data_IF_294574635909
#
_entry.id   IF_294574635909
#
_cell.length_a   1.000
_cell.length_b   1.000
_cell.length_c   1.000
_cell.angle_alpha   90.00
_cell.angle_beta   90.00
_cell.angle_gamma   90.00
#
_symmetry.space_group_name_H-M   'P 1'
#
loop_
_entity.id
_entity.type
_entity.pdbx_description
1 polymer ?
#
# COMPACT_ATOMS: atom_id res chain seq x y z
N UNK A 1 5.75 27.00 2.25
CA UNK A 1 5.29 26.25 1.29
C UNK A 1 6.68 25.57 0.78
N UNK A 2 6.76 24.35 0.65
CA UNK A 2 8.00 23.67 0.10
C UNK A 2 8.11 23.64 -1.33
N UNK A 3 9.02 23.97 -1.89
CA UNK A 3 9.07 23.96 -3.44
C UNK A 3 8.94 22.11 -3.50
N UNK A 4 7.98 21.82 -4.57
CA UNK A 4 8.18 20.39 -4.82
C UNK A 4 9.19 19.94 -5.68
N UNK A 5 10.14 19.44 -5.57
CA UNK A 5 11.27 18.54 -6.10
C UNK A 5 10.91 17.54 -6.93
N UNK A 6 11.82 17.79 -8.23
CA UNK A 6 11.59 16.42 -8.93
C UNK A 6 11.58 14.82 -8.29
N UNK A 7 12.54 15.11 -7.12
CA UNK A 7 12.62 13.68 -6.56
C UNK A 7 11.57 13.55 -6.13
N UNK A 8 10.82 14.24 -5.17
CA UNK A 8 9.16 14.19 -4.86
C UNK A 8 8.42 13.60 -5.57
N UNK A 9 8.51 14.58 -6.75
CA UNK A 9 7.89 14.15 -7.80
C UNK A 9 7.52 12.53 -8.44
N UNK A 10 9.01 12.19 -8.47
CA UNK A 10 9.25 10.99 -8.84
C UNK A 10 8.51 9.63 -7.65
N UNK A 11 9.17 10.07 -6.30
CA UNK A 11 8.79 9.18 -5.74
C UNK A 11 7.73 9.02 -5.27
N UNK A 12 6.15 10.37 -4.67
CA UNK A 12 5.53 10.16 -5.14
C UNK A 12 4.83 8.98 -6.53
N UNK A 13 5.16 9.85 -7.68
CA UNK A 13 4.73 8.91 -8.94
C UNK A 13 5.24 7.57 -8.46
N UNK A 14 5.84 7.26 -8.58
CA UNK A 14 6.24 5.53 -8.43
C UNK A 14 5.40 4.85 -7.26
N UNK A 15 5.07 5.39 -5.60
CA UNK A 15 3.94 5.21 -5.03
C UNK A 15 2.63 4.92 -5.50
N UNK A 16 2.17 6.14 -5.64
CA UNK A 16 0.82 6.13 -6.52
C UNK A 16 0.40 5.28 -7.40
N UNK A 17 1.79 5.16 -8.41
CA UNK A 17 1.48 4.10 -9.51
C UNK A 17 1.12 2.46 -8.44
N UNK A 18 2.02 1.80 -7.42
CA UNK A 18 1.30 1.24 -6.56
C UNK A 18 0.47 0.75 -5.95
N UNK A 19 -0.11 1.59 -5.21
CA UNK A 19 -1.35 2.07 -5.06
C UNK A 19 -2.84 1.76 -5.76
N UNK A 20 -2.48 2.80 -7.48
CA UNK A 20 -3.47 2.32 -8.03
C UNK A 20 -3.43 0.76 -8.45
N UNK A 21 -2.04 0.27 -8.81
CA UNK A 21 -1.82 -1.14 -8.96
C UNK A 21 -2.84 -2.27 -7.79
N UNK A 22 -3.19 -1.80 -6.46
CA UNK A 22 -3.82 -2.35 -5.23
C UNK A 22 -4.93 -2.43 -6.01
N UNK A 23 -5.76 -1.35 -5.98
CA UNK A 23 -7.22 -0.76 -6.58
C UNK A 23 -6.97 -1.57 -8.05
N UNK A 24 -7.00 -1.51 -8.82
CA UNK A 24 -6.85 -2.37 -9.90
C UNK A 24 -6.64 -3.01 -9.92
N UNK A 25 -5.86 -4.26 -9.75
CA UNK A 25 -5.83 -5.53 -9.57
C UNK A 25 -6.74 -5.94 -8.62
N UNK A 26 -7.62 -5.84 -7.70
CA UNK A 26 -8.69 -6.14 -6.69
C UNK A 26 -10.29 -5.63 -7.84
N UNK A 27 -9.97 -5.06 -8.69
CA UNK A 27 -11.32 -4.41 -9.73
C UNK A 27 -12.47 -5.68 -10.35
N UNK A 28 -13.48 -5.86 -10.14
CA UNK A 28 -14.48 -6.78 -10.11
C UNK A 28 -14.32 -7.91 -9.68
N UNK A 29 -13.84 -8.18 -8.56
CA UNK A 29 -13.32 -8.94 -7.64
C UNK A 29 -15.43 -9.05 -6.58
N UNK A 30 -15.59 -9.76 -6.26
CA UNK A 30 -17.04 -10.03 -5.33
C UNK A 30 -16.42 -10.29 -4.21
N UNK A 31 -17.51 -9.58 -3.02
CA UNK A 31 -17.31 -9.41 -1.95
C UNK A 31 -16.89 -11.20 -1.41
N UNK A 32 -17.29 -11.84 -1.83
CA UNK A 32 -17.12 -13.16 -1.76
C UNK A 32 -15.38 -13.38 -1.90
N UNK A 33 -15.05 -13.53 -3.29
CA UNK A 33 -13.62 -13.48 -4.02
C UNK A 33 -12.50 -12.72 -2.91
N UNK A 34 -12.85 -11.35 -2.49
CA UNK A 34 -12.23 -10.35 -1.73
C UNK A 34 -12.16 -11.08 -0.30
N UNK A 35 -12.99 -11.89 0.37
CA UNK A 35 -12.51 -12.33 1.41
C UNK A 35 -11.70 -13.75 1.39
N UNK A 36 -11.97 -14.29 0.50
CA UNK A 36 -11.52 -15.81 0.31
C UNK A 36 -10.06 -16.01 0.50
N UNK A 37 -9.48 -16.52 1.39
CA UNK A 37 -8.41 -16.62 1.53
C UNK A 37 -7.71 -17.76 1.15
N UNK A 38 -6.25 -17.83 -0.04
CA UNK A 38 -6.28 -19.14 -0.83
C UNK A 38 -4.69 -19.57 -0.77
N UNK A 39 -4.21 -18.57 0.41
CA UNK A 39 -2.89 -19.33 0.39
C UNK A 39 -2.58 -19.87 1.81
N UNK A 40 -1.67 -20.67 2.21
CA UNK A 40 -1.68 -20.91 3.53
C UNK A 40 -1.25 -20.11 4.88
N UNK A 41 -0.60 -18.95 4.90
CA UNK A 41 -0.81 -18.21 5.59
C UNK A 41 -1.97 -17.29 6.09
N UNK A 42 -3.25 -17.61 5.33
CA UNK A 42 -4.66 -17.41 5.54
C UNK A 42 -5.20 -15.58 5.06
N UNK A 43 -4.46 -15.03 5.09
CA UNK A 43 -5.00 -13.64 4.48
C UNK A 43 -5.40 -13.32 2.95
N UNK A 44 -6.62 -12.76 3.32
CA UNK A 44 -7.27 -12.16 1.78
C UNK A 44 -7.34 -10.81 1.66
N UNK A 45 -7.55 -10.63 -0.12
CA UNK A 45 -7.22 -9.66 -0.60
C UNK A 45 -8.06 -8.11 0.21
N UNK A 46 -9.14 -8.40 1.25
CA UNK A 46 -9.66 -7.51 1.55
C UNK A 46 -8.68 -6.89 2.57
N UNK A 47 -7.95 -8.28 3.67
CA UNK A 47 -7.17 -7.95 4.75
C UNK A 47 -6.10 -7.43 3.92
N UNK A 48 -5.42 -7.68 3.43
CA UNK A 48 -4.79 -7.11 2.55
C UNK A 48 -4.64 -5.69 2.33
N UNK A 49 -5.66 -5.16 2.08
CA UNK A 49 -5.97 -3.81 2.02
C UNK A 49 -6.62 -2.56 3.10
N UNK A 50 -6.52 -3.54 3.64
CA UNK A 50 -6.80 -3.16 5.24
C UNK A 50 -5.48 -2.76 5.61
N UNK A 51 -4.50 -3.92 5.83
CA UNK A 51 -3.01 -3.80 6.39
C UNK A 51 -2.24 -2.73 6.07
N UNK A 52 -2.67 -2.04 4.49
CA UNK A 52 -1.83 -1.31 3.82
C UNK A 52 -2.59 0.39 4.19
N UNK A 53 -3.67 0.60 4.61
CA UNK A 53 -4.56 1.70 4.89
C UNK A 53 -3.87 1.75 6.40
N UNK A 54 -4.02 0.45 7.24
CA UNK A 54 -3.45 1.06 8.41
C UNK A 54 -1.95 0.62 9.67
N UNK A 55 -1.33 -0.44 8.65
CA UNK A 55 0.03 -0.37 8.67
C UNK A 55 0.93 0.36 8.29
N UNK A 56 0.56 0.38 7.05
CA UNK A 56 1.67 1.40 6.30
C UNK A 56 1.10 2.72 6.37
N UNK A 57 0.30 3.08 5.17
CA UNK A 57 -0.21 4.74 5.20
C UNK A 57 -0.19 5.33 6.21
N UNK A 58 -0.77 4.90 7.70
CA UNK A 58 -1.47 5.71 9.13
C UNK A 58 -0.49 5.14 9.96
N UNK A 59 -0.10 4.54 9.93
CA UNK A 59 1.37 4.22 10.55
C UNK A 59 2.46 5.16 10.26
N UNK A 60 3.28 4.55 9.04
CA UNK A 60 4.52 5.76 8.56
C UNK A 60 4.15 7.03 8.59
N UNK A 61 3.05 7.32 7.73
CA UNK A 61 2.99 8.62 7.57
C UNK A 61 2.23 9.93 8.78
N UNK A 62 1.20 9.10 9.54
CA UNK A 62 0.55 9.62 10.20
C UNK A 62 1.61 9.71 11.44
N UNK A 63 1.70 8.38 12.36
CA UNK A 63 2.18 8.48 13.38
C UNK A 63 4.38 8.48 13.44
N UNK A 64 4.49 7.57 12.50
CA UNK A 64 5.92 8.26 12.94
C UNK A 64 6.43 9.24 12.00
N UNK A 65 6.00 9.78 11.05
CA UNK A 65 6.52 11.30 10.19
C UNK A 65 5.37 12.28 11.04
N UNK A 66 4.30 12.31 11.56
CA UNK A 66 3.90 13.15 11.33
C UNK A 66 3.67 13.24 12.94
N UNK A 67 3.48 12.68 13.74
CA UNK A 67 3.63 12.66 15.09
C UNK A 67 2.64 11.64 15.89
N UNK A 68 1.29 11.61 15.31
CA UNK A 68 0.08 11.25 15.35
C UNK A 68 0.27 9.87 16.68
N UNK A 69 -0.81 9.52 17.27
CA UNK A 69 -1.50 8.84 18.14
C UNK A 69 -1.04 7.59 17.57
N UNK A 70 -0.86 6.10 18.18
CA UNK A 70 -0.78 5.03 17.71
C UNK A 70 -2.12 4.22 18.47
N UNK A 71 -3.09 4.94 18.90
CA UNK A 71 -4.23 4.30 19.34
C UNK A 71 -5.47 3.90 18.41
N UNK A 72 -4.91 3.93 17.20
CA UNK A 72 -6.27 3.75 16.43
C UNK A 72 -5.49 1.83 15.95
N UNK A 73 -4.92 1.84 16.26
CA UNK A 73 -4.31 0.27 15.96
C UNK A 73 -5.18 -0.93 16.68
N UNK A 74 -6.20 -1.60 15.91
CA UNK A 74 -7.08 -2.35 16.35
C UNK A 74 -6.08 -3.64 17.80
N UNK A 75 -6.96 -3.73 18.70
CA UNK A 75 -6.42 -4.17 19.67
C UNK A 75 -6.32 -5.86 20.07
N UNK A 76 -6.51 -6.47 18.83
CA UNK A 76 -6.14 -8.04 18.82
C UNK A 76 -5.45 -8.00 17.79
N UNK A 77 -4.50 -8.97 17.90
CA UNK A 77 -3.49 -9.79 17.51
C UNK A 77 -3.66 -9.61 16.16
N UNK A 78 -2.77 -9.58 15.05
CA UNK A 78 -3.14 -9.26 14.03
C UNK A 78 -4.59 -8.36 12.72
N UNK A 79 -4.99 -7.30 14.12
CA UNK A 79 -6.49 -7.08 13.61
C UNK A 79 -6.51 -6.00 12.39
N UNK A 80 -5.18 -5.58 12.21
CA UNK A 80 -5.26 -4.81 10.98
C UNK A 80 -5.31 -5.90 9.51
N UNK A 81 -5.18 -6.97 9.70
CA UNK A 81 -5.66 -8.19 8.67
C UNK A 81 -7.18 -8.46 8.64
N UNK A 82 -7.63 -8.28 10.07
CA UNK A 82 -9.47 -8.62 9.95
C UNK A 82 -9.93 -7.95 9.43
N UNK A 83 -10.82 -8.69 8.47
CA UNK A 83 -12.30 -7.59 8.49
C UNK A 83 -13.11 -7.99 8.74
N UNK A 84 -14.26 -7.68 9.54
CA UNK A 84 -15.47 -7.95 10.00
C UNK A 84 -16.64 -8.48 9.41
N UNK A 85 -17.59 -9.09 9.73
CA UNK A 85 -19.20 -9.26 8.79
C UNK A 85 -19.35 -8.09 8.68
N UNK A 86 -19.02 -6.99 9.81
CA UNK A 86 -19.93 -5.82 9.02
C UNK A 86 -19.32 -4.72 8.55
N UNK A 87 -18.26 -5.36 8.30
CA UNK A 87 -17.26 -3.88 7.60
C UNK A 87 -17.15 -4.46 5.89
N UNK A 88 -18.21 -3.26 5.05
CA UNK A 88 -18.16 -3.99 3.83
C UNK A 88 -16.75 -4.23 2.78
N UNK A 89 -16.57 -4.23 1.87
CA UNK A 89 -15.50 -4.08 1.21
C UNK A 89 -15.13 -2.78 0.81
N UNK A 90 -16.27 -1.95 0.45
CA UNK A 90 -16.20 -0.73 0.37
C UNK A 90 -16.00 0.42 1.62
N UNK A 91 -15.99 -0.15 2.44
CA UNK A 91 -15.71 0.39 3.79
C UNK A 91 -14.34 0.46 4.06
N UNK A 92 -13.44 -0.61 3.87
CA UNK A 92 -12.28 -1.02 3.81
C UNK A 92 -11.42 -0.06 2.61
N UNK A 93 -12.11 -0.26 1.09
CA UNK A 93 -11.57 0.66 0.35
C UNK A 93 -11.53 1.96 0.83
N UNK A 94 -12.34 2.49 1.25
CA UNK A 94 -12.60 4.14 1.27
C UNK A 94 -11.36 4.17 2.79
N UNK A 95 -11.15 3.65 3.65
CA UNK A 95 -10.31 3.60 4.81
C UNK A 95 -8.95 4.34 4.07
N UNK A 96 -9.03 2.74 2.64
CA UNK A 96 -7.49 2.93 2.66
C UNK A 96 -7.48 4.49 1.64
N UNK A 97 -8.63 5.06 0.67
CA UNK A 97 -8.65 5.98 -0.27
C UNK A 97 -7.99 7.08 0.54
N UNK A 98 -8.88 7.19 1.96
CA UNK A 98 -8.85 7.89 3.01
C UNK A 98 -7.14 8.49 3.71
N UNK A 99 -6.50 6.97 3.97
CA UNK A 99 -5.24 7.54 4.37
C UNK A 99 -4.56 7.09 3.69
N UNK A 100 -4.39 7.42 2.49
CA UNK A 100 -3.58 7.48 1.02
C UNK A 100 -4.16 9.54 1.29
N UNK A 101 -4.67 9.93 1.15
CA UNK A 101 -5.50 11.53 1.32
C UNK A 101 -4.75 12.46 2.14
N UNK A 102 -4.39 11.49 3.41
CA UNK A 102 -3.38 12.08 4.29
C UNK A 102 -2.13 11.90 4.62
N UNK A 103 -2.39 10.77 3.95
CA UNK A 103 -0.44 10.49 3.65
C UNK A 103 0.04 11.55 2.70
N UNK A 104 -0.27 12.19 1.46
CA UNK A 104 0.11 12.68 0.44
C UNK A 104 -0.32 13.57 0.91
N UNK A 105 -1.38 14.65 2.01
CA UNK A 105 -0.69 15.71 2.59
C UNK A 105 0.04 16.14 3.38
N UNK A 106 0.49 15.07 4.13
CA UNK A 106 1.55 14.63 5.38
C UNK A 106 3.08 14.83 4.30
N UNK A 107 3.21 14.44 3.38
CA UNK A 107 3.75 14.32 2.09
C UNK A 107 4.66 15.48 1.10
N UNK A 108 3.52 16.07 1.21
CA UNK A 108 3.73 17.55 0.31
C UNK A 108 3.83 18.74 1.57
N UNK A 109 3.81 18.55 2.59
CA UNK A 109 3.82 19.24 3.82
C UNK A 109 4.95 19.40 4.90
N UNK A 110 5.83 18.11 4.51
CA UNK A 110 7.41 17.73 5.08
C UNK A 110 8.35 17.89 4.50
N UNK A 111 9.69 18.36 4.41
CA UNK A 111 10.90 18.34 3.61
C UNK A 111 11.48 16.78 4.05
N UNK A 112 11.61 16.76 2.82
CA UNK A 112 12.47 15.12 2.57
C UNK A 112 13.28 14.67 3.57
N UNK A 113 14.18 15.72 3.81
CA UNK A 113 15.19 15.48 4.90
C UNK A 113 14.96 15.63 6.08
N UNK A 114 13.89 15.93 6.14
CA UNK A 114 13.14 16.22 7.51
C UNK A 114 13.11 14.86 8.90
N UNK A 115 13.89 14.68 9.85
CA UNK A 115 13.51 13.55 10.40
C UNK A 115 12.23 13.26 10.93
N UNK A 116 11.57 12.03 11.32
CA UNK A 116 10.74 11.80 11.82
C UNK A 116 9.69 12.02 12.91
N UNK A 117 8.68 12.61 13.61
CA UNK A 117 8.38 13.36 14.39
C UNK A 117 8.26 12.11 15.60
N UNK A 118 8.41 10.89 15.36
CA UNK A 118 8.22 9.89 16.29
C UNK A 118 8.79 8.42 16.07
N UNK A 119 10.20 8.60 15.67
CA UNK A 119 11.06 7.45 15.42
C UNK A 119 10.43 5.62 16.23
N UNK A 120 10.31 4.68 15.48
CA UNK A 120 9.66 3.44 16.48
C UNK A 120 11.29 3.06 16.73
N UNK A 121 12.11 3.03 17.31
CA UNK A 121 12.95 1.94 18.09
C UNK A 121 13.02 0.43 17.92
N UNK A 122 11.46 0.43 17.32
CA UNK A 122 11.60 -1.92 17.22
C UNK A 122 12.39 -1.36 15.89
N UNK A 123 12.08 -0.69 14.91
CA UNK A 123 12.80 -0.84 13.70
C UNK A 123 14.16 -0.50 13.49
N UNK A 124 15.10 0.37 14.22
CA UNK A 124 16.46 0.09 14.44
C UNK A 124 16.90 -1.45 15.57
N UNK A 125 16.18 -1.75 16.03
CA UNK A 125 16.77 -2.94 17.08
C UNK A 125 17.00 -4.13 15.94
N UNK A 126 15.79 -4.04 15.05
CA UNK A 126 16.15 -4.91 13.62
C UNK A 126 16.83 -4.32 12.62
N UNK A 127 17.54 -3.93 12.75
CA UNK A 127 18.69 -3.36 11.57
C UNK A 127 17.93 -2.38 10.52
N UNK A 128 16.87 -1.85 10.64
CA UNK A 128 16.05 -0.98 9.92
C UNK A 128 16.54 0.34 10.17
N UNK A 129 16.76 1.41 9.49
CA UNK A 129 16.86 2.80 10.15
C UNK A 129 16.14 3.67 8.88
N UNK A 130 15.24 4.87 9.26
CA UNK A 130 14.29 5.60 8.88
C UNK A 130 15.36 7.10 9.18
N UNK A 131 15.68 7.36 9.19
CA UNK A 131 16.63 8.82 9.24
C UNK A 131 15.96 10.02 8.98
N UNK A 132 14.87 10.37 7.26
CA UNK A 132 14.37 11.21 7.10
C UNK A 132 12.96 10.56 6.56
N UNK A 133 12.38 11.55 5.70
CA UNK A 133 11.32 11.20 5.13
C UNK A 133 11.32 10.09 3.69
N UNK A 134 11.95 10.59 3.05
CA UNK A 134 12.85 10.23 2.04
C UNK A 134 13.09 8.48 2.43
N UNK A 135 13.82 8.34 3.02
CA UNK A 135 13.72 6.50 3.99
C UNK A 135 12.41 6.16 4.26
N UNK A 136 11.58 6.96 4.70
CA UNK A 136 10.35 6.26 4.88
C UNK A 136 9.24 5.86 2.93
N UNK A 137 9.75 6.93 2.87
CA UNK A 137 8.96 6.95 1.31
C UNK A 137 9.57 5.70 0.42
N UNK A 138 10.48 5.42 0.33
CA UNK A 138 11.86 4.08 -0.33
C UNK A 138 11.14 3.21 0.38
N UNK A 139 10.73 3.03 1.59
CA UNK A 139 10.23 1.80 2.55
C UNK A 139 8.77 1.56 1.70
N UNK A 140 8.39 2.58 1.78
CA UNK A 140 6.78 2.64 1.78
C UNK A 140 6.67 1.99 -0.09
N UNK A 141 7.05 2.73 -0.63
CA UNK A 141 7.16 2.33 -2.13
C UNK A 141 7.69 0.31 -1.99
N UNK A 142 8.34 0.08 -1.30
CA UNK A 142 8.64 -1.32 -1.38
C UNK A 142 7.34 -1.96 -0.67
N UNK A 143 7.19 -1.49 0.05
CA UNK A 143 6.08 -2.03 1.04
C UNK A 143 4.95 -2.89 -0.27
N UNK A 144 4.30 -1.33 -0.16
CA UNK A 144 3.43 -1.26 -0.99
C UNK A 144 3.25 -1.99 -2.48
N UNK A 145 4.38 -2.16 -3.10
CA UNK A 145 5.25 -3.06 -4.49
C UNK A 145 5.15 -4.55 -4.30
N UNK A 146 5.82 -4.90 -2.88
CA UNK A 146 5.70 -6.10 -2.43
C UNK A 146 4.08 -6.67 -2.39
N UNK A 147 3.13 -5.93 -1.60
CA UNK A 147 1.94 -6.35 -1.36
C UNK A 147 0.95 -6.05 -3.30
N UNK A 148 1.16 -5.41 -3.55
CA UNK A 148 0.63 -5.38 -5.46
C UNK A 148 1.37 -6.97 -5.89
N UNK A 149 2.47 -7.20 -6.10
CA UNK A 149 2.78 -8.49 -6.06
C UNK A 149 2.20 -9.51 -5.61
N UNK A 150 1.76 -9.24 -4.06
CA UNK A 150 1.01 -10.71 -3.60
C UNK A 150 -0.16 -10.74 -4.38
N UNK A 151 -0.89 -9.30 -4.38
CA UNK A 151 -2.38 -9.37 -5.17
C UNK A 151 -2.42 -10.14 -6.07
N UNK A 152 -1.57 -9.73 -7.03
CA UNK A 152 -1.29 -10.15 -8.05
C UNK A 152 -1.43 -11.78 -8.36
N UNK A 153 -0.62 -11.96 -7.94
CA UNK A 153 -0.18 -13.82 -7.33
C UNK A 153 -1.71 -14.27 -7.10
N UNK A 154 -2.60 -13.80 -6.21
CA UNK A 154 -3.82 -14.33 -5.43
C UNK A 154 -4.56 -13.98 -6.57
N UNK A 155 -4.80 -13.11 -7.62
CA UNK A 155 -5.84 -12.65 -8.51
C UNK A 155 -5.96 -13.42 -9.35
N UNK A 156 -4.35 -13.80 -9.67
CA UNK A 156 -4.50 -15.02 -10.75
C UNK A 156 -5.16 -16.26 -10.55
N UNK A 157 -4.80 -16.76 -9.09
CA UNK A 157 -5.39 -18.09 -8.71
C UNK A 157 -7.14 -17.91 -8.23
N UNK A 158 -7.54 -16.86 -8.60
CA UNK A 158 -8.89 -16.24 -8.56
C UNK A 158 -9.73 -17.00 -9.48
N UNK A 159 -9.24 -15.73 -11.09
CA UNK A 159 -10.00 -15.84 -12.03
C UNK A 159 -8.72 -15.71 -13.24
N UNK A 160 -7.52 -15.67 -12.78
CA UNK A 160 -6.71 -15.81 -14.10
C UNK A 160 -6.03 -14.42 -14.45
N UNK A 161 -7.15 -13.30 -14.05
CA UNK A 161 -6.70 -12.01 -14.13
C UNK A 161 -5.24 -11.88 -13.94
N UNK A 162 -4.03 -11.08 -15.02
CA UNK A 162 -2.57 -10.20 -14.40
C UNK A 162 -2.84 -8.78 -14.91
N UNK A 163 -2.45 -8.45 -13.72
CA UNK A 163 -1.63 -6.91 -14.03
C UNK A 163 -1.27 -6.78 -15.54
N UNK A 164 -1.02 -5.10 -15.66
CA UNK A 164 -1.24 -4.65 -17.19
C UNK A 164 -0.02 -5.12 -17.86
N UNK A 165 1.31 -5.69 -17.50
CA UNK A 165 2.54 -6.55 -17.69
C UNK A 165 2.20 -7.06 -19.24
N UNK A 166 0.79 -8.06 -19.00
CA UNK A 166 0.83 -8.73 -20.30
C UNK A 166 0.07 -7.95 -21.43
N UNK A 167 -0.98 -7.25 -21.07
CA UNK A 167 -1.85 -6.24 -22.38
C UNK A 167 -1.09 -5.43 -23.11
N UNK A 168 -0.07 -4.85 -22.55
CA UNK A 168 0.58 -4.25 -23.49
C UNK A 168 1.52 -4.87 -24.12
N UNK A 169 2.13 -5.83 -24.15
CA UNK A 169 2.57 -7.15 -24.92
C UNK A 169 1.79 -7.19 -26.24
N UNK A 170 0.64 -7.86 -25.94
CA UNK A 170 -0.02 -8.37 -27.36
C UNK A 170 -0.69 -7.10 -28.20
N UNK A 171 -0.32 -5.80 -27.44
CA UNK A 171 -0.92 -4.48 -29.13
C UNK A 171 0.66 -4.23 -29.60
N UNK A 172 1.33 -4.66 -29.24
CA UNK A 172 2.67 -4.74 -30.20
C UNK A 172 2.93 -5.43 -31.16
N UNK A 173 2.26 -5.41 -32.08
CA UNK A 173 2.31 -6.77 -33.06
C UNK A 173 3.64 -7.02 -33.38
N UNK A 174 4.12 -8.35 -32.87
CA UNK A 174 5.17 -8.92 -33.80
C UNK A 174 5.34 -9.31 -35.22
N UNK A 175 6.14 -8.97 -35.76
CA UNK A 175 6.04 -8.92 -37.46
C UNK A 175 6.03 -10.29 -37.47
N UNK A 176 4.49 -11.10 -38.42
CA UNK A 176 4.97 -12.52 -38.77
C UNK A 176 5.67 -12.90 -39.30
N UNK A 177 6.39 -13.42 -39.26
CA UNK A 177 7.79 -13.51 -39.83
C UNK A 177 6.49 -14.56 -41.43
N UNK A 178 7.32 -14.22 -42.65
CA UNK A 178 6.73 -14.72 -43.41
C UNK A 178 7.35 -16.22 -43.73
#
# INVERSE_FOLDING_TARGET
MFTITRERELLLGHLDAQRRHVFGILEGLSDEQLRRPLLPSGWHCLGMVKHLALADEHYWFRCVVAGESRDYFPPEPDGEWQVGPDESAQDVFDLYRDEIRRSDAIITGTDLDAPPAQPDERWTSWGADFPDLRSVLLHMLTETSIHAGHLDAVRELIDGRQWVVVEQVSDRGLPQSS
#
